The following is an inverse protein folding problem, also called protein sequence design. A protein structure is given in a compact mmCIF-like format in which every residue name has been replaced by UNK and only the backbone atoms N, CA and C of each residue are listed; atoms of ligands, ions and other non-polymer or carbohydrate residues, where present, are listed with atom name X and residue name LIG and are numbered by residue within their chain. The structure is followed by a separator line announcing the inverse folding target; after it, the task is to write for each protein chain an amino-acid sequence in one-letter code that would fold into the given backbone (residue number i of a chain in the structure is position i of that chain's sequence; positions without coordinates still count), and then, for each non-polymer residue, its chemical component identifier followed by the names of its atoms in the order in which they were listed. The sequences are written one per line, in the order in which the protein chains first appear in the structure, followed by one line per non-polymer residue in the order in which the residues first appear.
data_IF_690124780814
#
_entry.id   IF_690124780814
#
_cell.length_a   1.000
_cell.length_b   1.000
_cell.length_c   1.000
_cell.angle_alpha   90.00
_cell.angle_beta   90.00
_cell.angle_gamma   90.00
#
_symmetry.space_group_name_H-M   'P 1'
#
loop_
_entity.id
_entity.type
_entity.pdbx_description
1 polymer ?
#
# COMPACT_ATOMS: atom_id res chain seq x y z
N UNK A 1 2.20 21.79 -17.70
CA UNK A 1 3.51 20.62 -17.78
C UNK A 1 3.20 20.40 -15.91
N UNK A 2 3.17 19.28 -15.43
CA UNK A 2 3.66 18.99 -13.89
C UNK A 2 5.09 18.22 -13.94
N UNK A 3 5.94 18.77 -12.78
CA UNK A 3 7.24 18.33 -13.01
C UNK A 3 7.45 18.16 -11.62
N UNK A 4 7.77 16.80 -11.05
CA UNK A 4 7.66 15.99 -9.74
C UNK A 4 9.45 16.30 -9.54
N UNK A 5 9.75 17.23 -8.69
CA UNK A 5 11.57 17.62 -8.30
C UNK A 5 11.92 16.51 -7.68
N UNK A 6 11.60 15.65 -6.75
CA UNK A 6 12.20 14.73 -5.85
C UNK A 6 10.90 13.56 -5.40
N UNK A 7 11.77 12.38 -5.28
CA UNK A 7 11.17 11.69 -4.31
C UNK A 7 11.19 11.55 -2.86
N UNK A 8 10.12 11.43 -2.17
CA UNK A 8 9.52 11.20 -0.61
C UNK A 8 9.39 10.01 -0.40
N UNK A 9 10.41 9.83 0.98
CA UNK A 9 9.88 8.46 1.53
C UNK A 9 10.83 7.58 0.43
N UNK A 10 9.84 6.01 0.52
CA UNK A 10 10.61 4.66 -0.20
C UNK A 10 9.04 4.29 -1.47
N UNK A 11 9.47 2.88 -1.66
CA UNK A 11 8.99 2.93 -3.49
C UNK A 11 7.56 3.27 -3.50
N UNK A 12 6.67 2.84 -2.28
CA UNK A 12 5.25 3.18 -2.10
C UNK A 12 4.81 4.16 -1.89
N UNK A 13 5.84 5.29 -1.37
CA UNK A 13 5.49 6.70 -1.79
C UNK A 13 6.03 7.42 -2.62
N UNK A 14 6.80 6.84 -3.29
CA UNK A 14 6.88 7.19 -4.90
C UNK A 14 6.02 7.29 -5.55
N UNK A 15 5.26 5.93 -5.60
CA UNK A 15 4.00 5.79 -6.49
C UNK A 15 3.18 6.46 -6.17
N UNK A 16 3.19 6.52 -5.02
CA UNK A 16 1.90 7.74 -3.83
C UNK A 16 1.87 9.11 -4.77
N UNK A 17 2.92 9.73 -5.02
CA UNK A 17 3.28 10.72 -5.43
C UNK A 17 3.01 10.61 -6.92
N UNK A 18 3.84 10.21 -7.86
CA UNK A 18 2.48 9.92 -9.07
C UNK A 18 1.01 10.02 -9.05
N UNK A 19 0.66 8.98 -8.45
CA UNK A 19 -0.79 8.77 -8.45
C UNK A 19 -1.91 10.29 -8.24
N UNK A 20 -0.93 11.09 -7.02
CA UNK A 20 -1.17 12.56 -6.36
C UNK A 20 -1.04 13.17 -7.73
N UNK A 21 0.11 13.59 -8.51
CA UNK A 21 0.38 14.00 -9.70
C UNK A 21 -0.44 13.99 -10.84
N UNK A 22 -0.84 12.96 -10.57
CA UNK A 22 -1.89 12.22 -11.94
C UNK A 22 -3.35 13.02 -11.76
N UNK A 23 -4.09 12.73 -10.41
CA UNK A 23 -4.87 13.61 -10.03
C UNK A 23 -5.09 14.99 -10.04
N UNK A 24 -4.19 15.66 -10.04
CA UNK A 24 -3.61 16.84 -9.65
C UNK A 24 -3.61 17.13 -11.38
N UNK A 25 -2.92 16.66 -12.08
CA UNK A 25 -2.99 17.30 -13.61
C UNK A 25 -4.13 16.67 -14.32
N UNK A 26 -5.15 15.74 -13.40
CA UNK A 26 -7.10 15.81 -14.53
C UNK A 26 -7.56 16.44 -13.99
N UNK A 27 -7.38 17.11 -13.05
CA UNK A 27 -8.36 18.68 -11.96
C UNK A 27 -7.92 20.01 -12.53
N UNK A 28 -6.58 19.94 -13.21
CA UNK A 28 -6.20 21.38 -13.50
C UNK A 28 -5.93 21.27 -14.79
N UNK A 29 -6.73 19.94 -15.86
CA UNK A 29 -5.92 20.22 -17.35
C UNK A 29 -4.59 20.18 -17.34
N UNK A 30 -3.24 19.79 -16.88
CA UNK A 30 -2.75 19.02 -17.56
C UNK A 30 -2.06 17.68 -18.05
N UNK A 31 -1.54 17.93 -19.12
CA UNK A 31 -0.99 16.70 -20.27
C UNK A 31 -0.15 16.14 -19.60
N UNK A 32 0.54 16.76 -19.45
CA UNK A 32 2.36 15.70 -19.16
C UNK A 32 2.50 15.99 -17.72
N UNK A 33 3.33 14.84 -17.23
CA UNK A 33 3.74 14.73 -15.83
C UNK A 33 4.96 14.56 -16.29
N UNK A 34 6.50 15.23 -15.61
CA UNK A 34 7.57 14.42 -15.64
C UNK A 34 8.28 14.31 -13.92
N UNK A 35 9.17 13.22 -14.28
CA UNK A 35 9.23 13.00 -12.79
C UNK A 35 11.03 12.23 -12.91
N UNK A 36 11.49 12.24 -11.56
CA UNK A 36 13.32 11.41 -11.47
C UNK A 36 12.70 9.84 -12.15
N UNK A 37 13.89 9.70 -12.19
CA UNK A 37 14.25 8.14 -12.56
C UNK A 37 14.21 7.53 -11.31
N UNK A 38 13.64 6.10 -11.43
CA UNK A 38 12.93 5.58 -10.38
C UNK A 38 13.33 3.57 -10.79
N UNK A 39 13.63 3.47 -10.34
CA UNK A 39 13.89 1.63 -10.04
C UNK A 39 12.95 0.61 -10.50
N UNK A 40 11.69 1.02 -10.27
CA UNK A 40 10.52 0.18 -11.19
C UNK A 40 10.10 0.56 -11.98
N UNK A 41 10.32 1.86 -12.77
CA UNK A 41 9.74 2.51 -13.70
C UNK A 41 11.12 2.70 -15.21
N UNK A 42 10.29 2.46 -15.74
CA UNK A 42 11.07 2.63 -17.37
C UNK A 42 11.08 3.85 -18.34
N UNK A 43 9.79 4.63 -17.73
CA UNK A 43 9.83 6.12 -17.75
C UNK A 43 10.44 7.12 -17.16
N UNK A 44 9.88 8.18 -17.43
CA UNK A 44 10.17 9.19 -16.37
C UNK A 44 9.17 11.00 -17.21
N UNK A 45 8.17 9.98 -17.75
CA UNK A 45 7.52 10.79 -18.49
C UNK A 45 5.90 9.98 -18.74
N UNK A 46 5.02 10.63 -17.78
CA UNK A 46 3.14 10.28 -18.20
C UNK A 46 2.65 11.28 -18.79
N UNK A 47 1.94 10.59 -20.07
CA UNK A 47 0.99 11.48 -20.76
C UNK A 47 -0.19 11.21 -20.13
N UNK A 48 -1.19 12.67 -19.98
CA UNK A 48 -2.40 12.35 -19.49
C UNK A 48 -3.68 12.68 -20.55
N UNK A 49 -4.76 11.67 -20.99
CA UNK A 49 -5.49 12.01 -21.83
C UNK A 49 -6.43 12.61 -21.08
N UNK A 50 -7.39 13.65 -21.63
CA UNK A 50 -8.48 14.07 -21.46
C UNK A 50 -9.42 13.94 -22.35
N UNK A 51 -10.92 13.56 -22.05
CA UNK A 51 -12.06 13.01 -23.10
C UNK A 51 -12.34 14.29 -23.96
N UNK A 52 -11.79 15.24 -23.24
CA UNK A 52 -12.55 16.74 -24.08
C UNK A 52 -11.68 17.96 -24.38
N UNK A 53 -11.12 18.20 -25.34
CA UNK A 53 -10.25 19.44 -25.80
C UNK A 53 -10.64 20.66 -24.86
N UNK A 54 -10.25 20.46 -23.46
CA UNK A 54 -9.84 21.39 -22.59
C UNK A 54 -8.98 22.32 -23.14
N UNK A 55 -8.98 23.44 -22.83
CA UNK A 55 -7.69 24.41 -22.73
C UNK A 55 -6.78 23.94 -21.66
N UNK A 56 -5.44 23.72 -22.52
CA UNK A 56 -4.55 23.24 -21.60
C UNK A 56 -4.42 24.31 -20.16
N UNK A 57 -3.81 23.70 -18.97
CA UNK A 57 -3.53 24.67 -17.87
C UNK A 57 -2.40 25.33 -18.67
N UNK A 58 -2.58 26.98 -18.32
CA UNK A 58 -1.86 27.62 -18.74
C UNK A 58 -0.36 28.31 -17.90
N UNK A 59 0.08 27.32 -17.23
CA UNK A 59 0.97 27.21 -16.24
C UNK A 59 1.35 25.76 -15.81
N UNK A 60 2.99 25.79 -15.81
CA UNK A 60 4.07 24.65 -15.17
C UNK A 60 3.33 25.21 -13.78
N UNK A 61 3.64 23.97 -13.06
CA UNK A 61 3.62 23.09 -11.72
C UNK A 61 4.88 22.37 -11.17
N UNK A 62 5.57 22.67 -10.90
CA UNK A 62 6.67 22.44 -9.74
C UNK A 62 6.21 21.79 -8.22
N UNK A 63 6.68 20.50 -7.97
CA UNK A 63 6.84 20.15 -6.68
C UNK A 63 7.04 19.08 -6.16
N UNK A 64 6.85 18.59 -5.07
CA UNK A 64 6.89 16.69 -4.47
C UNK A 64 6.17 15.90 -4.57
N UNK A 65 4.49 17.07 -4.67
CA UNK A 65 2.80 15.84 -4.79
C UNK A 65 2.73 14.94 -3.54
N UNK A 66 3.80 14.86 -2.78
CA UNK A 66 2.98 14.17 -1.93
C UNK A 66 1.82 14.40 -0.50
N UNK A 67 2.22 15.75 -0.35
CA UNK A 67 1.20 16.10 0.77
C UNK A 67 0.03 17.75 -0.03
N UNK A 68 -0.64 16.72 -1.09
CA UNK A 68 -1.50 17.41 -2.24
C UNK A 68 -2.21 18.91 -1.18
N UNK A 69 -2.77 18.52 0.08
CA UNK A 69 -3.69 19.84 0.52
C UNK A 69 -2.73 20.58 1.40
N UNK A 70 -1.08 20.85 1.56
CA UNK A 70 -0.28 21.20 2.13
C UNK A 70 0.15 22.29 1.17
N UNK A 71 0.68 21.23 0.16
CA UNK A 71 1.18 21.78 -0.85
C UNK A 71 0.46 22.56 -1.92
N UNK A 72 -0.21 22.70 -2.15
CA UNK A 72 -1.46 22.95 -3.47
C UNK A 72 -2.40 23.63 -2.67
N UNK A 73 -2.58 23.46 -1.06
CA UNK A 73 -4.06 23.74 -0.46
C UNK A 73 -5.41 23.71 -0.93
N UNK A 74 -5.68 22.20 -1.24
CA UNK A 74 -6.46 21.76 -2.20
C UNK A 74 -7.38 21.25 -1.59
N UNK A 75 -8.58 21.96 -1.46
CA UNK A 75 -10.09 21.83 -0.53
C UNK A 75 -10.51 20.28 -0.96
N UNK A 76 -10.09 19.53 -1.21
CA UNK A 76 -10.30 17.73 -1.90
C UNK A 76 -9.47 17.13 -2.03
N UNK A 77 -8.87 16.67 -1.17
CA UNK A 77 -7.72 15.34 -1.39
C UNK A 77 -8.75 13.97 -2.21
N UNK A 78 -7.94 13.57 -2.90
CA UNK A 78 -8.24 11.86 -3.40
C UNK A 78 -8.14 11.05 -1.92
N UNK A 79 -9.55 10.64 -1.71
CA UNK A 79 -9.66 9.80 -0.36
C UNK A 79 -9.99 8.15 -0.73
N UNK A 80 -10.50 8.16 -1.94
CA UNK A 80 -10.87 7.03 -2.73
C UNK A 80 -9.89 5.73 -3.06
N UNK A 81 -9.88 4.85 -2.39
CA UNK A 81 -9.14 3.66 -3.08
C UNK A 81 -9.31 3.88 -4.24
N UNK A 82 -10.51 3.25 -4.81
CA UNK A 82 -10.82 2.33 -6.20
C UNK A 82 -10.06 3.48 -7.24
N UNK A 83 -10.12 4.97 -6.87
CA UNK A 83 -9.82 5.65 -7.88
C UNK A 83 -8.10 6.33 -7.71
N UNK A 84 -7.70 5.56 -6.75
CA UNK A 84 -6.01 5.39 -6.48
C UNK A 84 -5.55 4.35 -7.68
N UNK A 85 -6.36 3.32 -7.43
CA UNK A 85 -6.23 2.20 -8.01
C UNK A 85 -6.25 1.88 -9.53
N UNK A 86 -7.60 3.09 -10.33
CA UNK A 86 -7.71 3.17 -11.66
C UNK A 86 -6.67 4.22 -12.06
N UNK A 87 -6.07 4.98 -11.16
CA UNK A 87 -4.86 5.95 -11.98
C UNK A 87 -3.67 4.90 -12.02
N UNK A 88 -3.49 4.03 -10.65
CA UNK A 88 -2.52 3.15 -11.22
C UNK A 88 -2.10 2.25 -12.04
N UNK A 89 -3.56 1.76 -12.38
CA UNK A 89 -3.92 0.83 -13.79
C UNK A 89 -3.58 1.32 -15.02
N UNK A 90 -4.24 2.35 -15.22
CA UNK A 90 -4.10 3.42 -16.29
C UNK A 90 -2.74 4.38 -16.54
N UNK A 91 -2.35 4.64 -15.97
CA UNK A 91 -0.97 5.67 -16.50
C UNK A 91 0.41 4.89 -15.83
N UNK A 92 0.32 4.14 -14.24
CA UNK A 92 1.43 3.72 -13.82
C UNK A 92 2.23 2.59 -14.33
N UNK A 93 0.70 1.24 -14.04
CA UNK A 93 1.04 0.41 -14.63
C UNK A 93 1.70 -0.28 -16.15
N UNK A 94 1.49 0.66 -16.92
CA UNK A 94 2.26 0.27 -18.49
C UNK A 94 3.56 0.55 -18.14
N UNK A 95 4.08 1.43 -17.44
CA UNK A 95 5.69 1.99 -17.20
C UNK A 95 6.00 0.77 -16.31
N UNK A 96 5.16 0.56 -15.47
CA UNK A 96 6.04 -0.35 -13.88
C UNK A 96 6.87 -1.90 -14.36
N UNK A 97 8.13 -1.65 -14.27
CA UNK A 97 8.69 -2.72 -14.64
C UNK A 97 8.48 -4.55 -13.66
N UNK A 98 7.44 -4.02 -13.07
CA UNK A 98 7.31 -5.66 -11.67
C UNK A 98 6.26 -6.33 -12.62
N UNK A 99 6.19 -7.46 -13.21
CA UNK A 99 5.56 -8.80 -13.67
C UNK A 99 5.58 -9.98 -13.04
N UNK A 100 4.10 -9.97 -12.74
CA UNK A 100 4.00 -11.23 -12.34
C UNK A 100 4.38 -12.92 -12.98
N UNK A 101 5.08 -13.26 -12.13
CA UNK A 101 5.33 -15.24 -12.88
C UNK A 101 4.64 -16.02 -12.27
N UNK A 102 3.25 -15.72 -11.72
CA UNK A 102 2.38 -16.41 -11.13
C UNK A 102 1.09 -16.68 -12.12
N UNK A 103 0.25 -17.91 -12.25
CA UNK A 103 -0.90 -18.12 -12.43
C UNK A 103 -1.83 -17.47 -10.97
N UNK A 104 -2.72 -17.15 -11.40
CA UNK A 104 -4.21 -16.65 -10.30
C UNK A 104 -4.21 -18.61 -9.87
N UNK A 105 -4.19 -18.29 -8.15
CA UNK A 105 -4.50 -19.37 -7.44
C UNK A 105 -5.43 -19.13 -6.37
N UNK A 106 -6.06 -19.89 -5.64
CA UNK A 106 -6.44 -19.48 -4.33
C UNK A 106 -5.42 -19.29 -3.09
N UNK A 107 -4.28 -18.84 -3.20
CA UNK A 107 -3.61 -18.65 -2.15
C UNK A 107 -3.41 -17.54 -1.51
N UNK A 108 -3.76 -17.54 -0.33
CA UNK A 108 -3.41 -16.07 0.59
C UNK A 108 -1.71 -15.58 0.56
N UNK A 109 -1.83 -14.29 -0.11
CA UNK A 109 -0.86 -13.67 0.21
C UNK A 109 -0.52 -12.72 1.38
N UNK A 110 0.07 -12.35 2.45
CA UNK A 110 0.75 -12.06 3.14
C UNK A 110 1.97 -10.79 3.46
N UNK A 111 1.68 -9.48 3.31
CA UNK A 111 2.89 -8.76 3.93
C UNK A 111 2.89 -8.77 5.21
N UNK A 112 3.84 -8.75 5.64
CA UNK A 112 4.49 -8.77 7.10
C UNK A 112 5.34 -7.54 7.30
N UNK A 113 5.22 -6.74 7.92
CA UNK A 113 6.03 -5.29 8.11
C UNK A 113 6.73 -5.97 8.87
N UNK A 114 8.45 -5.37 8.36
CA UNK A 114 9.24 -5.54 9.53
C UNK A 114 10.04 -4.68 9.02
N UNK A 115 11.64 -4.77 9.40
CA UNK A 115 13.31 -3.73 9.34
C UNK A 115 12.82 -2.53 10.13
N UNK A 116 13.15 -1.29 9.62
CA UNK A 116 13.02 -0.20 10.40
C UNK A 116 12.13 -0.03 11.55
N UNK A 117 10.91 -0.46 11.63
CA UNK A 117 9.90 -0.25 12.77
C UNK A 117 10.18 -1.31 13.75
N UNK A 118 11.02 -1.85 13.78
CA UNK A 118 11.41 -3.12 14.95
C UNK A 118 12.69 -2.27 15.27
N UNK A 119 13.37 -1.18 14.80
CA UNK A 119 14.87 -0.67 15.06
C UNK A 119 14.40 0.48 16.41
N UNK A 120 15.65 0.63 17.21
CA UNK A 120 15.00 1.90 18.02
C UNK A 120 14.44 3.23 17.87
N UNK A 121 14.15 4.08 18.59
CA UNK A 121 12.89 4.84 18.31
C UNK A 121 12.27 4.55 16.35
N UNK A 122 11.21 3.78 16.76
CA UNK A 122 10.53 3.73 15.17
C UNK A 122 9.76 4.75 15.29
N UNK A 123 9.21 4.85 13.89
CA UNK A 123 8.01 6.15 13.39
C UNK A 123 6.94 5.63 14.95
N UNK A 124 6.61 6.06 15.33
CA UNK A 124 5.31 5.95 16.31
C UNK A 124 3.64 5.76 15.66
N UNK A 125 3.40 6.03 14.58
CA UNK A 125 2.50 5.74 13.50
C UNK A 125 2.51 4.54 12.92
N UNK A 126 3.51 3.86 13.12
CA UNK A 126 3.90 2.44 12.23
C UNK A 126 3.07 1.71 13.44
N UNK A 127 1.82 1.23 13.97
CA UNK A 127 1.95 0.11 14.89
C UNK A 127 1.59 -1.40 13.29
N UNK A 128 2.00 -2.68 14.32
CA UNK A 128 1.77 -3.78 13.86
C UNK A 128 0.81 -4.55 14.27
N UNK A 129 -0.44 -5.04 13.20
CA UNK A 129 -1.01 -5.84 13.67
C UNK A 129 -0.33 -7.32 14.08
N UNK A 130 -1.24 -7.16 15.11
CA UNK A 130 -0.34 -8.71 16.06
C UNK A 130 -0.34 -10.40 15.62
N UNK A 131 -0.02 -11.23 15.98
CA UNK A 131 -0.19 -12.43 15.80
C UNK A 131 -1.23 -12.78 15.25
N UNK A 132 -2.64 -12.81 15.90
CA UNK A 132 -3.75 -13.10 15.91
C UNK A 132 -4.76 -12.53 14.96
N UNK A 133 -4.38 -11.49 14.69
CA UNK A 133 -4.69 -10.84 12.85
C UNK A 133 -4.19 -11.83 11.90
N UNK A 134 -3.01 -12.49 11.37
CA UNK A 134 -2.91 -13.05 10.85
C UNK A 134 -3.36 -14.65 10.81
N UNK A 135 -2.81 -14.90 12.02
CA UNK A 135 -3.85 -16.28 12.22
C UNK A 135 -5.28 -16.49 12.27
N UNK A 136 -6.06 -15.99 11.86
CA UNK A 136 -7.44 -16.01 11.91
C UNK A 136 -7.62 -16.18 10.42
N UNK A 137 -6.96 -15.91 9.55
CA UNK A 137 -7.29 -16.03 8.18
C UNK A 137 -6.19 -17.07 7.26
N UNK A 138 -4.88 -17.55 8.41
CA UNK A 138 -4.35 -18.49 7.75
C UNK A 138 -5.22 -19.75 7.66
N UNK A 139 -6.14 -20.32 8.23
CA UNK A 139 -7.08 -21.35 8.81
C UNK A 139 -8.06 -21.60 7.29
N UNK A 140 -8.14 -20.64 6.77
CA UNK A 140 -8.86 -20.70 5.66
C UNK A 140 -8.71 -21.00 4.19
N UNK A 141 -7.56 -21.20 4.07
CA UNK A 141 -6.63 -21.11 2.65
C UNK A 141 -5.32 -22.62 2.97
N UNK A 142 -5.92 -23.23 1.76
CA UNK A 142 -4.71 -24.58 1.89
C UNK A 142 -3.58 -23.99 1.88
N UNK A 143 -3.12 -22.94 0.80
CA UNK A 143 -2.09 -22.29 0.70
C UNK A 143 -1.85 -21.06 0.82
N UNK A 144 -0.70 -20.71 1.69
CA UNK A 144 -0.13 -19.65 1.94
C UNK A 144 1.54 -18.85 1.93
N UNK A 145 1.21 -17.89 1.37
CA UNK A 145 2.80 -17.13 0.98
C UNK A 145 2.84 -15.87 1.90
N UNK A 146 3.80 -15.90 2.91
CA UNK A 146 3.88 -14.84 3.60
C UNK A 146 5.31 -14.07 3.22
N UNK A 147 5.52 -12.65 3.39
CA UNK A 147 6.69 -12.16 2.47
C UNK A 147 6.96 -11.03 3.61
N UNK A 148 8.22 -11.20 3.86
CA UNK A 148 8.86 -10.15 5.15
C UNK A 148 10.11 -9.56 4.59
N UNK A 149 10.35 -8.32 4.53
CA UNK A 149 11.83 -7.61 4.96
C UNK A 149 12.88 -8.81 5.70
N UNK A 150 12.75 -9.02 7.11
CA UNK A 150 13.75 -9.45 7.72
C UNK A 150 12.70 -10.48 8.83
N UNK A 151 13.68 -10.91 10.08
CA UNK A 151 12.77 -11.62 10.68
C UNK A 151 13.01 -11.13 12.23
N UNK A 152 12.45 -9.58 12.02
CA UNK A 152 12.59 -8.66 13.39
C UNK A 152 10.98 -8.52 13.84
N UNK A 153 10.13 -8.68 13.25
CA UNK A 153 8.81 -9.18 13.75
C UNK A 153 8.58 -9.82 14.37
N UNK A 154 8.12 -10.33 15.88
CA UNK A 154 7.93 -11.46 16.53
C UNK A 154 6.96 -11.87 15.72
N UNK A 155 6.15 -11.74 14.89
CA UNK A 155 4.99 -12.51 14.73
C UNK A 155 5.36 -13.80 13.61
N UNK A 156 6.55 -13.19 12.67
CA UNK A 156 7.36 -14.30 11.67
C UNK A 156 7.64 -15.56 12.17
N UNK A 157 8.50 -15.87 13.15
CA UNK A 157 8.71 -16.91 14.56
C UNK A 157 7.65 -17.65 14.23
N UNK A 158 6.09 -17.20 14.77
CA UNK A 158 5.07 -18.01 14.49
C UNK A 158 4.24 -18.56 13.38
N UNK A 159 4.46 -17.88 12.81
CA UNK A 159 4.35 -17.99 11.07
C UNK A 159 4.98 -19.23 10.08
N UNK A 160 6.28 -19.18 10.23
CA UNK A 160 6.83 -20.31 9.97
C UNK A 160 6.50 -21.65 10.42
N UNK A 161 5.64 -21.72 11.44
CA UNK A 161 5.11 -22.79 11.87
C UNK A 161 4.05 -23.36 11.27
N UNK A 162 3.90 -22.76 10.42
CA UNK A 162 2.33 -23.46 9.59
C UNK A 162 3.33 -24.17 8.54
N UNK A 163 2.49 -25.45 8.67
CA UNK A 163 3.12 -26.78 7.55
C UNK A 163 2.49 -25.95 6.49
N UNK A 164 1.52 -25.59 5.77
CA UNK A 164 0.81 -25.21 4.76
C UNK A 164 1.40 -23.18 4.50
N UNK A 165 2.47 -22.94 5.11
CA UNK A 165 2.70 -21.60 4.88
C UNK A 165 4.17 -21.45 4.21
N UNK A 166 4.37 -20.27 3.66
CA UNK A 166 5.87 -20.42 3.06
C UNK A 166 6.07 -18.86 3.36
N UNK A 167 7.16 -19.24 3.56
CA UNK A 167 7.90 -17.78 3.92
C UNK A 167 8.70 -17.44 3.28
N UNK A 168 8.92 -16.22 2.45
CA UNK A 168 9.84 -15.16 1.79
C UNK A 168 10.20 -14.09 2.57
N UNK A 169 11.31 -14.11 2.51
CA UNK A 169 12.58 -13.16 2.86
C UNK A 169 13.39 -12.76 1.51
N UNK A 170 13.17 -11.97 0.78
CA UNK A 170 13.80 -11.06 -0.47
C UNK A 170 14.24 -9.73 -0.04
N UNK A 171 14.32 -8.97 -1.58
CA UNK A 171 14.42 -7.81 -1.96
C UNK A 171 13.11 -7.25 -2.25
N UNK A 172 12.52 -5.93 -2.33
CA UNK A 172 11.19 -5.24 -2.23
C UNK A 172 10.98 -5.60 -4.00
N UNK A 173 12.01 -6.04 -4.93
CA UNK A 173 11.76 -5.68 -6.09
C UNK A 173 11.18 -7.70 -6.13
N UNK A 174 11.68 -8.17 -5.30
CA UNK A 174 11.01 -9.74 -5.54
C UNK A 174 9.70 -10.35 -4.53
N UNK A 175 10.02 -9.25 -3.97
CA UNK A 175 8.47 -9.50 -2.99
C UNK A 175 7.35 -8.86 -3.64
N UNK A 176 7.32 -7.18 -4.41
CA UNK A 176 6.34 -6.86 -5.55
C UNK A 176 6.25 -7.92 -6.41
N UNK A 177 7.42 -8.67 -6.97
CA UNK A 177 6.93 -9.77 -8.13
C UNK A 177 6.05 -10.91 -7.97
N UNK A 178 6.16 -11.38 -6.49
CA UNK A 178 5.69 -12.56 -5.49
C UNK A 178 4.24 -12.02 -5.52
N UNK A 179 3.89 -10.66 -5.13
CA UNK A 179 2.43 -9.75 -4.73
C UNK A 179 2.16 -9.52 -5.96
N UNK A 180 2.63 -9.43 -7.18
CA UNK A 180 1.96 -9.14 -8.64
C UNK A 180 0.79 -10.24 -9.47
N UNK A 181 0.07 -9.87 -9.79
CA UNK A 181 -1.21 -11.19 -9.92
C UNK A 181 -2.02 -11.79 -9.13
N UNK A 182 -1.97 -11.16 -7.45
CA UNK A 182 -2.44 -12.26 -6.27
C UNK A 182 -4.03 -11.81 -6.33
N UNK A 183 -4.45 -12.86 -5.96
CA UNK A 183 -5.71 -12.72 -5.39
C UNK A 183 -6.93 -12.60 -4.52
N UNK A 184 -6.02 -13.17 -3.22
CA UNK A 184 -6.09 -12.96 -1.89
C UNK A 184 -4.73 -12.48 -0.99
N UNK A 185 -5.07 -11.10 -0.70
CA UNK A 185 -3.95 -10.42 0.07
C UNK A 185 -4.36 -9.84 1.33
N UNK A 186 -3.78 -10.25 2.29
CA UNK A 186 -3.42 -9.29 4.56
C UNK A 186 -2.35 -8.65 4.32
N UNK A 187 -2.64 -7.21 4.81
CA UNK A 187 -1.76 -6.41 4.86
C UNK A 187 -1.86 -5.51 6.11
N UNK A 188 -0.84 -5.09 6.91
CA UNK A 188 -0.71 -4.39 7.71
C UNK A 188 -0.52 -2.42 7.20
N UNK A 189 -0.43 -1.65 8.10
CA UNK A 189 -0.03 -0.26 7.70
C UNK A 189 1.30 0.13 7.31
N UNK A 190 0.90 0.51 6.36
CA UNK A 190 2.30 1.34 5.24
C UNK A 190 2.02 1.43 3.79
N UNK A 191 2.70 1.95 3.29
CA UNK A 191 2.29 2.93 1.63
C UNK A 191 2.49 1.18 0.66
N UNK A 192 3.18 0.21 1.05
CA UNK A 192 3.66 -0.95 0.36
C UNK A 192 2.54 -1.86 0.90
N UNK A 193 1.56 -1.92 1.57
CA UNK A 193 0.37 -3.06 1.33
C UNK A 193 -0.53 -2.09 -0.05
N UNK A 194 -0.37 -0.84 0.36
CA UNK A 194 -0.93 -0.18 -0.53
C UNK A 194 -0.95 -0.04 -2.14
N UNK A 195 0.51 -0.01 -2.05
CA UNK A 195 1.18 -0.08 -3.57
C UNK A 195 0.60 -1.39 -4.28
N UNK A 196 0.89 -2.66 -3.64
CA UNK A 196 0.12 -4.18 -3.99
C UNK A 196 -1.28 -4.03 -3.96
N UNK A 197 -2.08 -3.43 -3.36
CA UNK A 197 -3.23 -3.29 -3.37
C UNK A 197 -3.56 -2.40 -5.20
N UNK A 198 -3.20 -1.36 -5.18
CA UNK A 198 -3.16 -0.25 -6.22
C UNK A 198 -2.59 -1.51 -7.75
N UNK A 199 -1.46 -2.52 -7.80
CA UNK A 199 -1.47 -3.04 -8.94
C UNK A 199 -1.72 -4.30 -9.22
N UNK A 200 -2.56 -4.24 -8.76
CA UNK A 200 -3.43 -5.77 -8.51
C UNK A 200 -5.11 -5.89 -9.25
N UNK A 201 -5.18 -5.60 -10.88
CA UNK A 201 -6.74 -5.47 -10.97
C UNK A 201 -7.69 -6.09 -10.53
N UNK A 202 -7.33 -7.69 -10.36
CA UNK A 202 -8.03 -8.95 -10.39
C UNK A 202 -8.15 -9.22 -8.61
N UNK A 203 -7.98 -8.29 -7.94
CA UNK A 203 -7.54 -8.62 -6.10
C UNK A 203 -9.22 -8.66 -6.10
N UNK A 204 -9.21 -10.27 -5.23
CA UNK A 204 -10.77 -10.82 -4.97
C UNK A 204 -11.33 -10.51 -3.61
N UNK A 205 -9.69 -10.20 -2.78
CA UNK A 205 -10.17 -10.52 -0.87
C UNK A 205 -9.24 -9.75 -0.25
N UNK A 206 -9.47 -8.75 0.13
CA UNK A 206 -8.53 -8.14 1.27
C UNK A 206 -9.11 -7.72 2.40
N UNK A 207 -7.51 -8.18 3.56
CA UNK A 207 -7.89 -8.18 5.01
C UNK A 207 -6.68 -6.86 5.23
N UNK A 208 -7.49 -6.16 6.05
CA UNK A 208 -6.98 -4.92 6.13
C UNK A 208 -6.94 -4.44 7.97
N UNK A 209 -6.50 -3.93 8.50
CA UNK A 209 -6.93 -3.66 10.24
C UNK A 209 -7.47 -2.28 9.63
N UNK A 210 -8.83 -1.90 10.81
CA UNK A 210 -9.54 -0.54 10.75
C UNK A 210 -8.44 0.42 10.54
N UNK A 211 -7.47 0.64 11.59
CA UNK A 211 -6.41 1.66 12.21
C UNK A 211 -6.07 1.89 10.21
N UNK A 212 -5.99 1.29 9.61
CA UNK A 212 -4.83 1.69 8.39
C UNK A 212 -5.74 2.19 7.58
N UNK A 213 -7.51 1.93 7.17
CA UNK A 213 -8.29 2.74 7.05
C UNK A 213 -8.43 4.14 7.65
N UNK A 214 -8.40 4.27 8.84
CA UNK A 214 -9.20 5.59 9.66
C UNK A 214 -7.53 6.26 9.41
N UNK A 215 -6.66 5.90 9.93
CA UNK A 215 -4.86 6.80 10.06
C UNK A 215 -4.73 6.71 8.89
N UNK A 216 -4.09 5.92 7.97
CA UNK A 216 -3.15 6.03 7.44
C UNK A 216 -4.24 6.86 5.83
N UNK A 217 -5.30 6.71 5.71
CA UNK A 217 -6.48 6.82 4.52
C UNK A 217 -6.75 7.65 4.86
N UNK A 218 -7.47 8.05 6.56
CA UNK A 218 -8.33 9.34 6.58
C UNK A 218 -9.50 9.26 6.36
N UNK A 219 -10.20 7.62 6.12
CA UNK A 219 -11.24 7.47 6.34
C UNK A 219 -12.37 7.73 7.40
N UNK A 220 -13.58 7.08 7.42
CA UNK A 220 -14.31 6.51 8.29
C UNK A 220 -14.79 4.98 8.11
N UNK A 221 -14.20 4.37 8.33
CA UNK A 221 -14.08 2.69 8.17
C UNK A 221 -15.39 2.06 8.55
N UNK A 222 -16.28 2.60 9.32
CA UNK A 222 -17.71 2.47 9.33
C UNK A 222 -19.12 3.13 8.27
N UNK A 223 -18.51 3.97 7.10
CA UNK A 223 -19.27 4.12 6.15
C UNK A 223 -18.90 3.13 4.96
N UNK A 224 -19.39 3.59 3.61
CA UNK A 224 -19.11 2.53 2.67
C UNK A 224 -18.01 2.94 2.29
N UNK A 225 -17.01 2.16 1.74
CA UNK A 225 -15.88 2.87 1.32
C UNK A 225 -16.06 1.79 -0.23
N UNK A 226 -15.71 2.51 -1.53
CA UNK A 226 -15.49 2.43 -2.81
C UNK A 226 -13.51 1.26 -2.91
N UNK A 227 -13.76 0.24 -2.99
CA UNK A 227 -12.54 -0.52 -3.03
C UNK A 227 -12.52 -1.33 -4.20
N UNK A 228 -13.59 -1.03 -5.13
CA UNK A 228 -13.64 -1.45 -6.85
C UNK A 228 -14.35 -2.62 -6.99
N UNK A 229 -15.03 -3.32 -8.22
CA UNK A 229 -15.88 -3.98 -7.99
C UNK A 229 -14.85 -5.31 -7.93
N UNK A 230 -16.30 -6.47 -7.63
CA UNK A 230 -15.94 -7.39 -7.42
C UNK A 230 -14.74 -8.12 -6.18
N UNK A 231 -14.34 -6.87 -5.21
CA UNK A 231 -13.48 -7.32 -4.27
C UNK A 231 -14.46 -7.81 -2.71
N UNK A 232 -14.07 -8.63 -2.17
CA UNK A 232 -14.57 -8.31 -0.67
C UNK A 232 -13.64 -8.10 0.34
N UNK A 233 -14.07 -7.15 1.33
CA UNK A 233 -12.70 -6.08 1.68
C UNK A 233 -13.24 -6.47 3.64
N UNK A 234 -12.18 -6.78 3.72
CA UNK A 234 -12.56 -7.41 5.66
C UNK A 234 -11.27 -6.44 6.23
N UNK A 235 -12.49 -5.40 6.60
CA UNK A 235 -11.83 -4.24 7.50
C UNK A 235 -11.78 -4.57 9.17
N UNK A 236 -10.65 -4.98 9.67
CA UNK A 236 -10.65 -6.29 10.76
C UNK A 236 -10.46 -5.34 12.12
N UNK A 237 -10.74 -4.87 13.13
CA UNK A 237 -11.12 -4.18 14.16
C UNK A 237 -10.17 -5.01 15.18
N UNK A 238 -9.13 -4.00 15.93
CA UNK A 238 -8.18 -4.66 17.09
C UNK A 238 -8.83 -4.12 17.81
N UNK A 239 -9.23 -4.28 19.37
CA UNK A 239 -9.66 -3.34 20.44
C UNK A 239 -9.02 -3.63 21.49
N UNK A 240 -8.96 -2.91 21.88
CA UNK A 240 -7.82 -2.11 22.65
C UNK A 240 -6.33 -2.63 22.61
N UNK A 241 -5.78 -2.69 21.41
CA UNK A 241 -4.85 -3.23 21.29
C UNK A 241 -3.73 -1.25 21.18
N UNK A 242 -2.41 -1.57 20.47
CA UNK A 242 -1.83 -0.58 20.41
C UNK A 242 -2.47 0.27 19.18
N UNK A 243 -2.43 1.28 19.81
CA UNK A 243 -3.01 3.00 18.94
C UNK A 243 -1.77 3.10 18.31
N UNK A 244 -2.38 3.49 17.16
CA UNK A 244 -1.48 4.20 15.92
C UNK A 244 -0.90 5.74 16.78
N UNK A 245 0.13 6.09 16.64
CA UNK A 245 0.99 7.21 17.70
C UNK A 245 1.51 6.26 19.22
N UNK A 246 1.25 5.12 19.50
CA UNK A 246 2.05 4.76 20.44
C UNK A 246 2.87 3.67 20.21
N UNK A 247 3.28 2.95 18.93
CA UNK A 247 4.55 2.58 18.57
C UNK A 247 6.04 3.07 19.13
N UNK A 248 6.50 2.26 20.11
CA UNK A 248 8.04 2.34 20.54
C UNK A 248 8.62 1.24 20.05
N UNK A 249 8.14 0.34 19.56
CA UNK A 249 9.01 -1.21 19.70
C UNK A 249 9.25 -1.79 20.99
N UNK A 250 8.41 -1.49 22.25
CA UNK A 250 9.02 -1.69 23.52
C UNK A 250 8.90 -3.46 23.47
N UNK A 251 9.68 -4.06 24.81
CA UNK A 251 9.27 -5.37 25.02
C UNK A 251 8.24 -5.93 25.27
N UNK A 252 6.95 -5.48 26.27
CA UNK A 252 6.07 -5.42 26.18
C UNK A 252 5.04 -5.19 24.98
N UNK A 253 5.18 -4.37 24.23
CA UNK A 253 4.62 -4.17 23.07
C UNK A 253 4.86 -5.22 22.53
N UNK A 254 5.83 -5.76 21.91
CA UNK A 254 6.54 -6.81 21.10
C UNK A 254 6.10 -8.31 21.73
N UNK A 255 5.74 -7.96 23.07
CA UNK A 255 4.79 -9.82 24.07
C UNK A 255 3.35 -9.38 23.38
N UNK A 256 3.08 -8.08 23.66
CA UNK A 256 1.48 -8.14 23.35
C UNK A 256 1.11 -8.43 21.73
N UNK A 257 2.16 -8.01 20.66
CA UNK A 257 1.50 -8.43 19.40
C UNK A 257 1.71 -10.05 19.33
N UNK A 258 2.57 -11.05 20.41
CA UNK A 258 2.27 -12.01 20.32
C UNK A 258 1.00 -12.80 21.33
N UNK A 259 0.88 -12.38 21.93
CA UNK A 259 -0.20 -12.58 23.37
C UNK A 259 -1.87 -12.20 23.25
N UNK A 260 -1.79 -11.10 22.03
CA UNK A 260 -2.69 -10.26 22.05
C UNK A 260 -4.24 -11.65 21.26
N UNK A 261 -4.88 -11.55 21.52
CA UNK A 261 -6.37 -12.48 21.07
C UNK A 261 -7.46 -11.21 20.87
N UNK A 262 -8.27 -11.10 20.02
CA UNK A 262 -9.49 -10.69 19.66
C UNK A 262 -10.34 -11.65 19.88
#
# INVERSE_FOLDING_TARGET
MITITEWYGRNGNNIMQLIHAIYYAKMYNHRMIRFPTHTFLNSTEIQIQHQMEEEEAKTDVVGVFFFLGTEFKLLREMKDPYERKLIFLEYIKPIFNITSTLKPDDTLYIHVRSGDIFEPNPHRGYVQPPLCYYRNVIGDFDKVVAVCEDDKNPCVKYLRNYPHLVYESNSVAVDLAILSGIQHFQMGLGTFGMLVYWMNADLKTLYIPRYVVEKQMGLDASLPIDWGPNITVHIIDLPNYIQCGDWINSEEQRKLMIQYNA
#
